data_IF_066925552822
#
_entry.id   IF_066925552822
#
_cell.length_a   1.000
_cell.length_b   1.000
_cell.length_c   1.000
_cell.angle_alpha   90.00
_cell.angle_beta   90.00
_cell.angle_gamma   90.00
#
_symmetry.space_group_name_H-M   'P 1'
#
loop_
_entity.id
_entity.type
_entity.pdbx_description
1 polymer ?
#
# COMPACT_ATOMS: atom_id res chain seq x y z
N UNK A 1 -2.65 -39.42 46.51
CA UNK A 1 -3.16 -40.66 45.45
C UNK A 1 -2.95 -40.56 44.37
N UNK A 2 -1.80 -41.27 43.60
CA UNK A 2 -1.68 -42.84 42.94
C UNK A 2 -2.96 -43.25 42.29
N UNK A 3 -2.82 -43.36 40.63
CA UNK A 3 -1.74 -44.26 40.24
C UNK A 3 -1.65 -44.24 38.89
N UNK A 4 -0.93 -43.87 38.26
CA UNK A 4 -0.10 -44.73 36.30
C UNK A 4 -0.63 -46.23 36.95
N UNK A 5 -0.25 -47.17 35.75
CA UNK A 5 0.63 -46.41 34.59
C UNK A 5 -0.25 -47.76 33.51
N UNK A 6 0.92 -47.69 32.40
CA UNK A 6 1.44 -49.01 31.50
C UNK A 6 0.41 -49.69 30.62
N UNK A 7 0.48 -49.94 29.29
CA UNK A 7 1.36 -50.82 28.41
C UNK A 7 1.09 -50.98 26.68
N UNK A 8 2.38 -50.35 26.52
CA UNK A 8 3.06 -51.49 25.30
C UNK A 8 2.37 -52.17 24.55
N UNK A 9 2.42 -52.01 22.83
CA UNK A 9 3.43 -52.40 22.08
C UNK A 9 3.15 -53.50 21.25
N UNK A 10 3.78 -53.69 19.77
CA UNK A 10 4.01 -54.81 19.47
C UNK A 10 3.80 -54.64 17.73
N UNK A 11 4.45 -54.23 16.64
CA UNK A 11 5.56 -54.77 15.95
C UNK A 11 4.72 -56.15 14.81
N UNK A 12 4.97 -55.53 13.72
CA UNK A 12 5.25 -56.77 12.64
C UNK A 12 5.09 -56.19 11.10
N UNK A 13 6.28 -55.90 10.84
CA UNK A 13 7.40 -55.98 9.73
C UNK A 13 6.49 -56.88 8.83
N UNK A 14 6.12 -57.42 7.59
CA UNK A 14 6.85 -58.27 6.70
C UNK A 14 6.72 -57.76 4.81
N UNK A 15 7.73 -58.03 4.68
CA UNK A 15 8.35 -57.13 3.12
C UNK A 15 8.34 -58.03 1.68
N UNK A 16 8.44 -57.44 0.80
CA UNK A 16 8.57 -58.25 -0.72
C UNK A 16 7.36 -58.76 -1.24
N UNK A 17 7.19 -58.60 -2.68
CA UNK A 17 8.10 -58.52 -3.63
C UNK A 17 7.84 -58.14 -5.12
N UNK A 18 8.90 -58.04 -6.08
CA UNK A 18 8.79 -57.14 -7.01
C UNK A 18 8.48 -58.64 -7.98
N UNK A 19 7.35 -57.98 -9.25
CA UNK A 19 7.94 -59.11 -10.67
C UNK A 19 7.69 -57.30 -11.67
N UNK A 20 8.99 -58.10 -12.56
CA UNK A 20 8.97 -57.24 -14.09
C UNK A 20 8.65 -57.78 -15.11
N UNK A 21 7.86 -56.97 -15.89
CA UNK A 21 7.19 -57.41 -17.40
C UNK A 21 7.31 -56.98 -18.14
N UNK A 22 8.08 -56.98 -19.26
CA UNK A 22 8.49 -56.62 -20.80
C UNK A 22 7.90 -56.83 -21.80
N UNK A 23 7.63 -56.11 -22.74
CA UNK A 23 7.13 -56.19 -24.17
C UNK A 23 5.75 -57.04 -24.80
N UNK A 24 5.50 -56.32 -25.78
CA UNK A 24 6.00 -55.70 -27.24
C UNK A 24 5.10 -55.25 -28.04
N UNK A 25 5.56 -54.70 -29.24
CA UNK A 25 4.91 -54.30 -30.17
C UNK A 25 3.85 -54.90 -30.89
N UNK A 26 3.17 -54.21 -31.96
CA UNK A 26 2.37 -54.89 -32.67
C UNK A 26 1.40 -53.79 -33.67
N UNK A 27 1.80 -53.29 -34.68
CA UNK A 27 1.20 -52.65 -35.91
C UNK A 27 0.07 -52.00 -36.23
N UNK A 28 -0.57 -51.07 -36.75
CA UNK A 28 -1.06 -50.52 -37.96
C UNK A 28 -2.62 -50.83 -37.89
N UNK A 29 -3.10 -50.25 -37.49
CA UNK A 29 -5.08 -49.74 -37.82
C UNK A 29 -4.94 -48.33 -37.81
N UNK A 30 -5.52 -48.19 -39.95
CA UNK A 30 -5.72 -46.47 -40.57
C UNK A 30 -7.39 -46.77 -40.19
N UNK A 31 -7.54 -45.75 -39.42
CA UNK A 31 -9.02 -45.38 -39.38
C UNK A 31 -8.80 -43.42 -39.02
N UNK A 32 -10.03 -42.93 -40.44
CA UNK A 32 -10.27 -41.67 -40.95
C UNK A 32 -10.92 -41.56 -39.69
N UNK A 33 -10.66 -40.02 -38.81
CA UNK A 33 -11.90 -39.13 -38.18
C UNK A 33 -11.50 -37.77 -38.10
N UNK A 34 -12.50 -37.39 -38.88
CA UNK A 34 -12.92 -35.90 -39.04
C UNK A 34 -12.30 -34.88 -38.14
N UNK A 35 -11.78 -34.24 -38.38
CA UNK A 35 -10.99 -33.04 -37.91
C UNK A 35 -12.31 -32.06 -37.40
N UNK A 36 -12.83 -32.12 -36.10
CA UNK A 36 -13.89 -30.98 -35.81
C UNK A 36 -12.63 -29.91 -35.71
N UNK A 37 -12.86 -28.78 -36.04
CA UNK A 37 -12.14 -27.28 -36.09
C UNK A 37 -12.96 -27.00 -34.35
N UNK A 38 -12.44 -27.23 -33.61
CA UNK A 38 -12.75 -26.59 -32.42
C UNK A 38 -11.31 -25.29 -32.49
N UNK A 39 -12.60 -24.26 -32.47
CA UNK A 39 -11.17 -23.01 -32.25
C UNK A 39 -10.58 -22.92 -31.02
N UNK A 40 -9.54 -23.57 -30.86
CA UNK A 40 -8.84 -23.31 -29.57
C UNK A 40 -8.24 -22.44 -29.61
N UNK A 41 -9.21 -21.05 -28.71
CA UNK A 41 -8.70 -20.04 -28.25
C UNK A 41 -7.74 -20.42 -26.83
N UNK A 42 -6.38 -20.41 -27.15
CA UNK A 42 -5.12 -20.62 -26.22
C UNK A 42 -4.93 -19.12 -25.50
N UNK A 43 -6.16 -18.75 -24.87
CA UNK A 43 -5.81 -17.65 -23.97
C UNK A 43 -4.66 -18.58 -23.05
N UNK A 44 -3.42 -17.99 -22.29
CA UNK A 44 -2.75 -18.99 -21.20
C UNK A 44 -3.71 -18.44 -19.76
N UNK A 45 -3.93 -18.93 -19.35
CA UNK A 45 -5.27 -19.12 -17.88
C UNK A 45 -4.08 -18.98 -17.08
N UNK A 46 -4.66 -17.26 -16.16
CA UNK A 46 -3.69 -16.58 -15.48
C UNK A 46 -4.40 -17.27 -14.21
N UNK A 47 -3.55 -17.42 -13.24
CA UNK A 47 -3.75 -17.42 -11.33
C UNK A 47 -3.49 -16.28 -10.76
N UNK A 48 -4.42 -15.39 -10.17
CA UNK A 48 -4.21 -14.61 -9.70
C UNK A 48 -4.06 -14.63 -8.17
N UNK A 49 -2.84 -14.54 -7.11
CA UNK A 49 -3.16 -14.91 -5.90
C UNK A 49 -3.44 -12.95 -5.07
N UNK A 50 -4.30 -12.99 -4.09
CA UNK A 50 -3.96 -11.81 -3.83
C UNK A 50 -3.27 -11.51 -2.45
N UNK A 51 -3.28 -10.07 -1.23
CA UNK A 51 -3.04 -10.25 0.10
C UNK A 51 -3.37 -11.31 1.15
N UNK A 52 -4.46 -11.43 0.73
CA UNK A 52 -5.31 -12.65 1.87
C UNK A 52 -5.12 -13.96 1.27
N UNK A 53 -4.39 -14.41 0.52
CA UNK A 53 -4.11 -15.80 -0.19
C UNK A 53 -5.08 -16.08 -0.92
N UNK A 54 -5.99 -15.55 -1.16
CA UNK A 54 -7.37 -15.53 -2.20
C UNK A 54 -6.84 -16.13 -3.39
N UNK A 55 -7.07 -17.28 -4.20
CA UNK A 55 -6.70 -17.48 -5.57
C UNK A 55 -8.33 -16.78 -6.81
N UNK A 56 -7.74 -16.68 -7.50
CA UNK A 56 -8.76 -15.88 -8.62
C UNK A 56 -8.38 -16.97 -10.06
N UNK A 57 -8.87 -17.42 -10.26
CA UNK A 57 -8.71 -18.30 -11.70
C UNK A 57 -9.48 -17.42 -13.11
N UNK A 58 -8.21 -17.17 -14.45
CA UNK A 58 -8.81 -16.55 -15.44
C UNK A 58 -8.25 -17.25 -16.41
N UNK A 59 -9.16 -17.10 -17.10
CA UNK A 59 -9.24 -18.04 -18.93
C UNK A 59 -7.80 -17.71 -19.42
N UNK A 60 -7.91 -16.56 -19.42
CA UNK A 60 -6.41 -15.40 -19.89
C UNK A 60 -6.32 -14.70 -19.12
N UNK A 61 -5.08 -13.83 -19.92
CA UNK A 61 -4.45 -12.57 -19.27
C UNK A 61 -5.25 -11.31 -19.33
N UNK A 62 -6.26 -10.82 -18.22
CA UNK A 62 -6.68 -9.57 -18.17
C UNK A 62 -6.51 -8.42 -18.93
N UNK A 63 -8.10 -7.92 -19.65
CA UNK A 63 -7.57 -6.84 -20.69
C UNK A 63 -8.48 -5.65 -20.16
N UNK A 64 -9.21 -5.61 -19.11
CA UNK A 64 -10.34 -5.21 -18.19
C UNK A 64 -9.59 -4.96 -17.10
N UNK A 65 -9.07 -4.16 -16.24
CA UNK A 65 -8.83 -4.73 -14.79
C UNK A 65 -9.98 -2.95 -14.42
N UNK A 66 -11.10 -2.97 -13.21
CA UNK A 66 -10.89 -2.01 -12.48
C UNK A 66 -10.52 -1.70 -11.16
N UNK A 67 -9.89 -0.66 -11.29
CA UNK A 67 -9.11 -0.21 -10.05
C UNK A 67 -10.08 0.42 -9.21
N UNK A 68 -10.64 -0.28 -7.86
CA UNK A 68 -11.66 0.08 -7.28
C UNK A 68 -11.52 0.98 -6.01
N UNK A 69 -10.09 1.90 -5.92
CA UNK A 69 -9.60 2.90 -5.33
C UNK A 69 -8.48 2.79 -6.44
N UNK A 70 -8.78 4.52 -6.97
CA UNK A 70 -8.03 5.19 -7.93
C UNK A 70 -6.09 5.31 -7.61
N UNK A 71 -6.15 5.30 -6.52
CA UNK A 71 -4.62 5.04 -6.04
C UNK A 71 -4.14 4.22 -5.97
N UNK A 72 -4.69 2.76 -6.42
CA UNK A 72 -4.17 1.82 -7.32
C UNK A 72 -2.96 2.10 -8.52
N UNK A 73 -3.25 3.04 -9.10
CA UNK A 73 -2.68 4.14 -10.13
C UNK A 73 -1.19 4.20 -9.88
N UNK A 74 -0.67 4.23 -8.50
CA UNK A 74 0.80 4.44 -8.31
C UNK A 74 1.25 3.05 -8.47
N UNK A 75 1.15 1.76 -8.42
CA UNK A 75 1.43 0.30 -8.74
C UNK A 75 1.69 0.30 -9.99
N UNK A 76 0.23 0.61 -11.09
CA UNK A 76 0.38 0.20 -12.34
C UNK A 76 1.39 1.09 -13.15
N UNK A 77 1.71 2.65 -12.37
CA UNK A 77 2.86 3.56 -12.61
C UNK A 77 4.10 3.33 -12.46
N UNK A 78 4.52 2.10 -11.57
CA UNK A 78 5.49 1.43 -11.46
C UNK A 78 6.13 0.50 -12.65
N UNK A 79 5.03 -0.60 -12.83
CA UNK A 79 4.69 -1.53 -13.53
C UNK A 79 5.10 -1.29 -14.93
N UNK A 80 4.44 -0.31 -15.25
CA UNK A 80 4.41 0.51 -16.80
C UNK A 80 4.29 1.92 -16.47
N UNK A 81 5.66 2.67 -16.72
CA UNK A 81 5.68 3.99 -16.76
C UNK A 81 5.35 4.71 -17.89
N UNK A 82 5.52 4.30 -19.43
CA UNK A 82 5.06 4.73 -20.45
C UNK A 82 3.37 4.48 -20.41
N UNK A 83 2.44 3.66 -20.21
CA UNK A 83 0.77 3.33 -20.21
C UNK A 83 0.79 3.00 -18.89
N UNK A 84 0.56 4.28 -17.49
CA UNK A 84 -0.20 3.70 -16.57
C UNK A 84 -1.54 3.43 -16.86
N UNK A 85 -2.41 3.34 -17.75
CA UNK A 85 -3.35 3.20 -17.49
C UNK A 85 -3.95 1.91 -18.43
N UNK A 86 -2.47 1.55 -19.36
CA UNK A 86 -2.70 0.02 -20.08
C UNK A 86 -3.63 -1.06 -19.15
N UNK A 87 -4.73 -1.16 -19.83
CA UNK A 87 -5.57 -2.33 -19.47
C UNK A 87 -7.01 -2.12 -18.12
N UNK A 88 -6.37 -0.83 -17.72
CA UNK A 88 -7.65 -0.17 -16.72
C UNK A 88 -8.83 0.30 -17.31
N UNK A 89 -10.03 -0.08 -16.96
CA UNK A 89 -11.29 0.35 -17.64
C UNK A 89 -12.08 1.22 -16.47
N UNK A 90 -11.59 1.45 -15.32
CA UNK A 90 -12.36 2.32 -14.83
C UNK A 90 -11.68 2.57 -13.07
N UNK A 91 -11.63 3.80 -12.74
CA UNK A 91 -10.76 3.82 -11.17
C UNK A 91 -11.88 4.41 -10.23
N UNK A 92 -11.68 4.15 -8.67
CA UNK A 92 -12.15 4.78 -7.65
C UNK A 92 -12.49 6.24 -7.53
N UNK A 93 -13.12 6.95 -7.24
CA UNK A 93 -12.73 8.38 -7.33
C UNK A 93 -12.38 9.09 -6.26
N UNK A 94 -11.63 8.28 -5.26
CA UNK A 94 -10.76 9.42 -4.28
C UNK A 94 -9.27 9.13 -4.62
N UNK A 95 -8.51 9.47 -5.87
CA UNK A 95 -7.07 9.72 -6.06
C UNK A 95 -7.83 11.49 -6.58
N UNK A 96 -8.78 12.19 -6.71
CA UNK A 96 -8.80 13.33 -7.31
C UNK A 96 -8.60 14.13 -5.85
N UNK A 97 -9.05 13.61 -4.78
CA UNK A 97 -9.58 14.35 -3.39
C UNK A 97 -8.06 13.80 -2.80
N UNK A 98 -7.70 12.44 -2.34
CA UNK A 98 -6.88 12.35 -2.12
C UNK A 98 -5.22 12.16 -2.44
N UNK A 99 -5.17 12.68 -3.57
CA UNK A 99 -3.69 12.81 -4.32
C UNK A 99 -3.59 13.87 -5.20
N UNK A 100 -3.97 15.10 -5.21
CA UNK A 100 -4.28 15.54 -6.60
C UNK A 100 -3.01 15.98 -7.45
N UNK A 101 -2.11 16.50 -6.41
CA UNK A 101 -0.94 16.29 -7.07
C UNK A 101 0.27 15.71 -7.95
N UNK A 102 -0.56 14.48 -7.32
CA UNK A 102 0.22 13.03 -8.06
C UNK A 102 -0.88 12.85 -9.83
N UNK A 103 -2.49 13.24 -9.69
CA UNK A 103 -3.17 13.19 -10.54
C UNK A 103 -2.65 14.35 -11.22
N UNK A 104 -2.41 15.25 -10.64
CA UNK A 104 -1.97 16.55 -11.75
C UNK A 104 -1.18 16.02 -12.84
N UNK A 105 0.40 15.53 -12.23
CA UNK A 105 1.30 15.45 -12.88
C UNK A 105 1.14 14.04 -13.52
N UNK A 106 0.31 13.03 -13.80
CA UNK A 106 -0.20 12.19 -14.31
C UNK A 106 -0.85 12.79 -15.66
N UNK A 107 -2.09 13.48 -15.40
CA UNK A 107 -2.91 13.52 -16.29
C UNK A 107 -2.01 14.67 -17.50
N UNK A 108 -1.03 15.36 -16.94
CA UNK A 108 -0.17 15.79 -17.73
C UNK A 108 0.65 15.25 -18.64
N UNK A 109 1.28 14.16 -17.97
CA UNK A 109 1.92 13.27 -19.14
C UNK A 109 1.37 12.01 -19.85
N UNK A 110 0.62 11.52 -19.57
CA UNK A 110 -0.45 10.57 -19.73
C UNK A 110 -1.95 10.81 -20.35
N UNK A 111 -2.46 11.24 -21.38
CA UNK A 111 -3.83 11.44 -21.41
C UNK A 111 -4.74 10.84 -21.48
N UNK A 112 -4.86 9.75 -21.82
CA UNK A 112 -5.65 8.55 -21.24
C UNK A 112 -5.84 8.79 -20.06
N UNK A 113 -5.60 9.28 -19.22
CA UNK A 113 -6.00 9.32 -18.05
C UNK A 113 -7.24 10.14 -17.83
N UNK A 114 -7.33 11.23 -18.49
CA UNK A 114 -8.18 11.77 -18.43
C UNK A 114 -9.80 11.27 -19.48
N UNK A 115 -9.82 10.48 -19.90
CA UNK A 115 -11.02 9.71 -20.40
C UNK A 115 -11.19 8.45 -19.49
N UNK A 116 -10.49 7.85 -18.44
CA UNK A 116 -10.71 6.93 -17.53
C UNK A 116 -12.17 7.24 -16.74
N UNK A 117 -13.08 6.43 -16.76
CA UNK A 117 -14.79 7.18 -16.12
C UNK A 117 -14.21 6.31 -14.34
N UNK A 118 -14.88 6.99 -13.50
CA UNK A 118 -14.90 7.18 -12.02
C UNK A 118 -16.01 6.27 -12.09
N UNK A 119 -15.57 5.03 -10.72
CA UNK A 119 -16.64 4.28 -10.38
C UNK A 119 -16.74 5.70 -8.37
N UNK A 120 -17.86 5.23 -8.23
CA UNK A 120 -18.21 5.59 -6.43
C UNK A 120 -17.00 5.37 -5.29
N UNK A 121 -17.10 5.35 -4.45
CA UNK A 121 -15.66 5.03 -3.19
C UNK A 121 -16.91 4.19 -2.09
N UNK A 122 -15.55 2.87 -2.36
CA UNK A 122 -16.20 1.99 -1.19
C UNK A 122 -16.63 2.31 -0.10
N UNK A 123 -15.52 2.96 0.71
CA UNK A 123 -16.04 3.91 1.83
C UNK A 123 -16.58 4.84 2.17
N UNK A 124 -17.11 4.70 1.50
CA UNK A 124 -18.39 5.57 1.34
C UNK A 124 -19.72 5.25 0.81
N UNK A 125 -19.72 3.76 0.82
CA UNK A 125 -20.94 3.10 0.47
C UNK A 125 -21.30 3.27 -0.79
N UNK A 126 -20.82 3.99 -1.71
CA UNK A 126 -21.63 4.85 -2.87
C UNK A 126 -21.06 4.28 -4.19
N UNK A 127 -20.44 2.65 -4.28
CA UNK A 127 -20.32 1.84 -4.87
C UNK A 127 -21.36 0.53 -5.36
N UNK A 128 -22.03 0.38 -6.38
CA UNK A 128 -23.21 -0.55 -6.38
C UNK A 128 -21.94 -1.35 -7.39
N UNK A 129 -22.72 -2.31 -7.52
CA UNK A 129 -22.30 -3.49 -7.90
C UNK A 129 -22.69 -3.39 -10.00
N UNK A 130 -23.71 -2.96 -9.65
CA UNK A 130 -24.40 -2.55 -11.22
C UNK A 130 -23.00 -1.14 -11.97
N UNK A 131 -23.08 -0.30 -10.80
CA UNK A 131 -21.88 0.36 -11.54
C UNK A 131 -20.59 -0.33 -12.03
N UNK A 132 -20.00 -1.54 -10.89
CA UNK A 132 -18.26 -1.92 -11.78
C UNK A 132 -18.63 -2.93 -12.78
N UNK A 133 -20.28 -3.61 -13.10
CA UNK A 133 -20.38 -4.04 -14.21
C UNK A 133 -20.39 -3.51 -15.66
N UNK A 134 -21.26 -1.82 -15.36
CA UNK A 134 -21.27 -1.20 -16.58
C UNK A 134 -19.82 -1.33 -17.63
N UNK A 135 -19.08 -1.25 -16.86
CA UNK A 135 -17.31 -1.31 -17.26
C UNK A 135 -16.94 -2.75 -17.52
N UNK A 136 -17.62 -3.71 -17.50
CA UNK A 136 -17.64 -5.16 -17.90
C UNK A 136 -16.03 -5.42 -17.70
N UNK A 137 -15.76 -5.15 -16.20
CA UNK A 137 -13.98 -5.56 -15.97
C UNK A 137 -14.08 -7.08 -15.90
N UNK A 138 -12.96 -7.64 -16.42
CA UNK A 138 -12.65 -8.87 -16.55
C UNK A 138 -12.05 -9.25 -15.00
N UNK A 139 -11.83 -8.48 -14.27
CA UNK A 139 -11.62 -8.18 -12.85
C UNK A 139 -11.33 -6.75 -12.12
N UNK A 140 -11.87 -7.21 -10.77
CA UNK A 140 -11.78 -6.23 -9.72
C UNK A 140 -10.79 -5.88 -8.90
N UNK A 141 -9.65 -4.98 -8.53
CA UNK A 141 -9.16 -4.81 -7.37
C UNK A 141 -9.59 -3.77 -6.49
N UNK A 142 -9.92 -4.26 -5.14
CA UNK A 142 -9.83 -3.93 -4.20
C UNK A 142 -9.05 -3.44 -2.94
N UNK A 143 -9.38 -2.48 -2.68
CA UNK A 143 -8.38 -2.38 -1.56
C UNK A 143 -8.95 -3.15 -0.15
N UNK A 144 -7.41 -3.33 0.24
CA UNK A 144 -8.36 -4.61 1.71
C UNK A 144 -8.58 -3.57 2.65
N UNK A 145 -8.59 -2.11 3.27
CA UNK A 145 -8.82 -1.68 4.20
C UNK A 145 -10.40 -1.40 3.59
N UNK A 146 -10.99 -1.38 3.21
CA UNK A 146 -12.32 -1.37 2.42
C UNK A 146 -13.35 -2.26 2.82
N UNK A 147 -12.53 -3.71 3.01
CA UNK A 147 -12.85 -5.01 2.82
C UNK A 147 -14.24 -5.21 4.04
N UNK A 148 -14.22 -4.50 4.82
CA UNK A 148 -15.39 -4.47 5.96
C UNK A 148 -16.44 -3.85 5.79
N UNK A 149 -16.19 -2.68 5.33
CA UNK A 149 -17.04 -1.94 4.47
C UNK A 149 -17.70 -2.60 3.00
N UNK A 150 -17.32 -2.96 2.78
CA UNK A 150 -17.79 -4.16 1.13
C UNK A 150 -18.50 -5.42 1.95
N UNK A 151 -17.93 -5.82 2.66
CA UNK A 151 -19.16 -7.19 3.55
C UNK A 151 -19.96 -6.55 4.17
N UNK A 152 -20.15 -5.50 4.74
CA UNK A 152 -21.13 -4.76 5.84
C UNK A 152 -22.11 -4.24 4.55
N UNK A 153 -21.52 -3.65 3.82
CA UNK A 153 -23.06 -2.84 2.73
C UNK A 153 -23.12 -4.19 1.87
N UNK A 154 -22.94 -5.45 1.84
CA UNK A 154 -23.50 -6.57 0.89
C UNK A 154 -22.70 -6.50 -0.53
N UNK A 155 -22.00 -5.62 -0.38
CA UNK A 155 -20.77 -5.37 -1.94
C UNK A 155 -20.35 -6.80 -2.55
N UNK A 156 -19.70 -7.84 -1.55
CA UNK A 156 -18.88 -8.09 -1.88
C UNK A 156 -19.82 -9.95 -2.12
N UNK A 157 -21.00 -10.08 -1.64
CA UNK A 157 -21.99 -11.19 -1.88
C UNK A 157 -22.44 -10.58 -3.16
N UNK A 158 -22.99 -9.18 -3.12
CA UNK A 158 -23.37 -8.94 -4.90
C UNK A 158 -22.62 -9.56 -5.92
N UNK A 159 -21.20 -9.27 -5.73
CA UNK A 159 -19.98 -9.51 -6.64
C UNK A 159 -20.05 -10.48 -6.98
N UNK A 160 -19.86 -11.75 -6.12
CA UNK A 160 -20.17 -13.30 -6.17
C UNK A 160 -21.24 -13.54 -6.44
N UNK A 161 -22.39 -13.08 -6.68
CA UNK A 161 -23.43 -13.62 -6.91
C UNK A 161 -23.79 -12.94 -8.62
N UNK A 162 -22.90 -11.88 -8.87
CA UNK A 162 -23.14 -11.52 -10.04
C UNK A 162 -21.90 -12.27 -11.03
N UNK A 163 -21.34 -12.75 -10.43
CA UNK A 163 -19.81 -14.04 -11.61
C UNK A 163 -18.70 -12.59 -11.24
N UNK A 164 -18.83 -11.52 -10.91
CA UNK A 164 -17.62 -10.57 -10.53
C UNK A 164 -16.25 -11.11 -9.78
N UNK A 165 -15.29 -11.15 -10.66
CA UNK A 165 -13.82 -11.50 -10.12
C UNK A 165 -13.59 -10.48 -9.44
N UNK A 166 -12.85 -10.84 -8.02
CA UNK A 166 -12.28 -9.59 -7.25
C UNK A 166 -11.44 -10.40 -6.65
N UNK A 167 -10.25 -9.16 -6.45
CA UNK A 167 -8.75 -9.26 -5.38
C UNK A 167 -8.50 -8.61 -4.63
N UNK A 168 -7.69 -8.37 -3.36
CA UNK A 168 -7.77 -7.46 -2.92
C UNK A 168 -6.05 -7.00 -2.79
N UNK A 169 -5.58 -5.93 -2.63
CA UNK A 169 -4.49 -5.02 -2.34
C UNK A 169 -4.35 -4.52 -1.21
N UNK A 170 -3.17 -4.96 -0.76
CA UNK A 170 -2.89 -3.60 0.84
C UNK A 170 -1.49 -2.95 0.56
N UNK A 171 -1.47 -1.50 0.77
CA UNK A 171 -0.23 -0.75 0.86
C UNK A 171 -0.76 -0.48 2.32
N UNK A 172 -1.52 -0.16 3.37
CA UNK A 172 -2.36 0.34 3.87
C UNK A 172 -2.48 -0.38 5.62
N UNK A 173 -2.82 -1.63 5.59
CA UNK A 173 -3.16 -2.34 6.98
C UNK A 173 -1.45 -2.89 7.36
N UNK A 174 -1.07 -3.58 6.99
CA UNK A 174 0.29 -3.74 6.84
C UNK A 174 1.48 -3.77 5.87
N UNK A 175 1.67 -2.53 5.63
CA UNK A 175 2.61 -2.12 3.98
C UNK A 175 3.91 -2.78 4.10
N UNK A 176 5.39 -3.01 5.29
CA UNK A 176 6.12 -3.90 5.04
C UNK A 176 5.84 -5.12 4.90
N UNK A 177 4.66 -5.99 5.09
CA UNK A 177 4.11 -7.25 4.88
C UNK A 177 4.20 -7.29 3.49
N UNK A 178 3.11 -6.55 3.15
CA UNK A 178 1.51 -6.45 1.68
C UNK A 178 2.65 -6.05 0.73
N UNK A 179 2.77 -4.80 1.03
CA UNK A 179 3.68 -3.94 -0.30
C UNK A 179 3.96 -4.93 -1.33
N UNK A 180 5.20 -5.83 -1.27
CA UNK A 180 5.48 -6.77 -1.97
C UNK A 180 4.46 -7.83 -2.99
N UNK A 181 3.47 -8.39 -2.07
CA UNK A 181 2.74 -9.33 -2.61
C UNK A 181 1.54 -8.42 -3.41
N UNK A 182 1.34 -7.49 -3.03
CA UNK A 182 0.45 -6.46 -3.52
C UNK A 182 0.69 -5.91 -5.13
N UNK A 183 2.35 -5.81 -5.39
CA UNK A 183 2.85 -5.40 -6.42
C UNK A 183 3.43 -7.04 -7.32
N UNK A 184 3.36 -8.14 -6.75
CA UNK A 184 3.01 -9.03 -7.27
C UNK A 184 2.17 -9.66 -8.38
N UNK A 185 1.13 -9.59 -6.91
CA UNK A 185 -0.15 -9.75 -7.31
C UNK A 185 -0.91 -8.26 -8.85
N UNK A 186 -0.45 -7.13 -9.19
CA UNK A 186 -0.46 -6.06 -10.43
C UNK A 186 0.27 -6.78 -10.75
N UNK A 187 1.50 -7.49 -10.93
CA UNK A 187 2.79 -7.64 -11.98
C UNK A 187 1.63 -9.23 -12.80
N UNK A 188 0.92 -9.67 -11.57
CA UNK A 188 0.00 -11.16 -12.55
C UNK A 188 -0.85 -10.29 -13.20
N UNK A 189 -1.59 -9.51 -12.84
CA UNK A 189 -2.94 -8.41 -13.60
C UNK A 189 -2.60 -8.43 -14.90
N UNK A 190 -1.26 -7.55 -14.62
CA UNK A 190 -0.98 -6.74 -15.88
C UNK A 190 0.09 -7.30 -16.92
N UNK A 191 0.31 -8.96 -16.72
CA UNK A 191 1.72 -9.25 -17.37
C UNK A 191 2.81 -8.59 -17.32
N UNK A 192 3.23 -8.08 -16.18
CA UNK A 192 4.29 -7.48 -15.67
C UNK A 192 5.27 -7.99 -14.45
N UNK A 193 5.20 -9.09 -14.09
CA UNK A 193 6.22 -10.15 -13.18
C UNK A 193 7.30 -10.14 -13.11
N UNK A 194 8.00 -9.89 -14.59
CA UNK A 194 9.55 -9.08 -14.27
C UNK A 194 9.56 -7.90 -13.81
N UNK A 195 8.68 -6.82 -13.84
CA UNK A 195 9.06 -5.53 -13.77
C UNK A 195 8.55 -5.58 -11.85
N UNK A 196 7.32 -6.60 -11.47
CA UNK A 196 6.98 -6.78 -10.12
C UNK A 196 8.32 -7.13 -9.44
N UNK A 197 8.31 -8.03 -9.79
CA UNK A 197 9.64 -8.83 -9.21
C UNK A 197 11.02 -7.98 -8.95
N UNK A 198 11.29 -6.70 -10.30
CA UNK A 198 12.95 -6.09 -10.40
C UNK A 198 12.48 -4.99 -8.95
N UNK A 199 11.32 -4.54 -8.92
CA UNK A 199 10.54 -3.55 -7.51
C UNK A 199 10.55 -4.25 -6.22
N UNK A 200 10.40 -5.49 -6.38
CA UNK A 200 10.00 -6.01 -5.09
C UNK A 200 11.84 -6.50 -4.13
N UNK A 201 12.68 -6.52 -5.05
CA UNK A 201 13.84 -6.60 -5.00
C UNK A 201 14.87 -5.28 -4.35
N UNK A 202 13.99 -4.85 -5.08
CA UNK A 202 14.49 -2.85 -4.76
C UNK A 202 14.32 -3.08 -3.32
N UNK A 203 12.82 -2.93 -3.10
CA UNK A 203 11.86 -2.76 -1.89
C UNK A 203 12.57 -3.59 -0.56
N UNK A 204 12.51 -5.01 -1.04
CA UNK A 204 13.16 -6.05 0.01
C UNK A 204 14.58 -5.31 0.74
N UNK A 205 15.48 -5.39 -0.71
CA UNK A 205 17.28 -4.65 -0.03
C UNK A 205 16.85 -3.35 0.76
N UNK A 206 16.33 -2.43 0.49
CA UNK A 206 16.34 -1.23 1.08
C UNK A 206 15.71 -1.24 2.85
N UNK A 207 13.93 -2.11 2.70
CA UNK A 207 13.66 -1.98 3.89
C UNK A 207 14.61 -3.10 5.03
N UNK A 208 15.58 -4.63 4.22
CA UNK A 208 16.44 -4.95 4.59
C UNK A 208 17.67 -4.17 5.31
N UNK A 209 18.16 -3.08 4.49
CA UNK A 209 18.98 -1.91 4.58
C UNK A 209 18.99 -1.15 6.00
N UNK A 210 17.60 -0.85 6.03
CA UNK A 210 17.10 0.06 6.39
C UNK A 210 17.08 -0.39 8.58
N UNK A 211 16.20 -2.03 8.44
CA UNK A 211 16.05 -2.34 9.68
C UNK A 211 17.02 -2.69 9.88
N UNK A 212 18.49 -3.43 9.32
CA UNK A 212 19.83 -3.91 9.88
C UNK A 212 20.31 -2.65 10.73
N UNK A 213 20.31 -1.54 10.15
CA UNK A 213 21.55 -0.15 10.56
C UNK A 213 20.42 0.08 11.75
N UNK A 214 19.25 0.30 11.80
CA UNK A 214 18.26 0.49 13.04
C UNK A 214 18.46 -0.42 14.44
N UNK A 215 18.48 -2.14 13.79
CA UNK A 215 18.93 -2.74 14.86
C UNK A 215 20.30 -2.26 15.65
N UNK A 216 20.92 -1.81 15.03
CA UNK A 216 22.44 -1.21 15.93
C UNK A 216 21.65 -0.11 17.08
N UNK A 217 20.77 0.61 17.16
CA UNK A 217 20.10 2.04 17.88
C UNK A 217 19.94 2.09 19.54
N UNK A 218 20.46 2.45 20.00
CA UNK A 218 20.35 2.39 21.56
C UNK A 218 19.42 2.61 21.97
N UNK A 219 18.45 3.48 21.59
CA UNK A 219 17.27 3.73 22.13
C UNK A 219 15.84 3.34 20.71
N UNK A 220 14.84 3.56 21.52
CA UNK A 220 13.79 3.72 20.63
C UNK A 220 12.80 5.07 20.71
N UNK A 221 13.27 6.22 20.04
CA UNK A 221 11.91 7.43 20.20
C UNK A 221 11.14 7.36 20.67
N UNK A 222 10.29 7.86 21.11
CA UNK A 222 9.05 8.22 21.22
C UNK A 222 8.04 8.84 20.68
N UNK A 223 7.00 8.68 19.82
CA UNK A 223 7.02 8.97 18.39
C UNK A 223 5.66 9.06 18.22
N UNK A 224 5.27 10.71 18.23
CA UNK A 224 3.84 10.87 17.58
C UNK A 224 3.73 10.85 16.11
N UNK A 225 2.81 10.43 15.68
CA UNK A 225 2.73 10.23 14.09
C UNK A 225 1.15 10.90 14.06
N UNK A 226 1.19 12.03 13.52
CA UNK A 226 0.25 12.68 13.48
C UNK A 226 -0.66 12.93 11.96
N UNK A 227 -1.36 12.33 11.87
CA UNK A 227 -1.64 11.87 10.38
C UNK A 227 -2.80 13.08 9.66
N UNK A 228 -2.43 13.93 8.55
CA UNK A 228 -3.13 14.41 7.62
C UNK A 228 -3.58 15.81 8.81
N UNK A 229 -2.26 16.43 9.29
CA UNK A 229 -2.28 17.51 10.17
C UNK A 229 -2.46 18.90 9.49
N UNK A 230 -3.46 19.26 10.55
CA UNK A 230 -4.10 20.43 10.05
C UNK A 230 -5.81 20.17 9.33
N UNK A 231 -5.94 19.05 8.80
CA UNK A 231 -7.32 18.83 8.21
C UNK A 231 -8.30 19.04 8.84
N UNK A 232 -8.08 18.50 10.25
CA UNK A 232 -9.26 18.29 11.95
C UNK A 232 -8.21 18.61 13.25
N UNK A 233 -9.32 18.71 13.91
CA UNK A 233 -9.04 19.14 15.54
C UNK A 233 -7.35 17.87 15.59
N UNK A 234 -6.55 18.29 16.75
CA UNK A 234 -5.21 17.37 17.05
C UNK A 234 -6.13 16.12 17.66
N UNK A 235 -5.53 14.91 17.68
CA UNK A 235 -4.77 14.80 17.04
C UNK A 235 -5.08 13.18 16.28
N UNK A 236 -5.34 13.11 14.98
CA UNK A 236 -5.22 11.76 14.63
C UNK A 236 -3.85 10.83 14.02
N UNK A 237 -4.30 9.76 14.74
CA UNK A 237 -2.98 8.83 15.15
C UNK A 237 -3.51 7.42 14.18
N UNK A 238 -2.82 6.40 14.43
CA UNK A 238 -2.59 4.68 14.09
C UNK A 238 -1.98 4.11 15.07
N UNK A 239 -2.39 3.06 15.35
CA UNK A 239 -2.11 2.23 16.04
C UNK A 239 -1.59 0.57 14.88
N UNK A 240 -0.16 0.71 15.56
CA UNK A 240 0.29 -0.66 14.91
C UNK A 240 -0.13 -1.32 13.47
N UNK A 241 -0.80 -0.42 13.06
CA UNK A 241 -0.53 -0.43 11.33
C UNK A 241 0.14 0.72 10.21
N UNK A 242 -0.59 0.69 9.34
CA UNK A 242 -0.15 1.86 8.66
C UNK A 242 1.24 2.87 8.88
N UNK A 243 1.25 3.75 9.24
CA UNK A 243 2.56 4.58 9.21
C UNK A 243 2.68 4.50 10.58
N UNK A 244 2.29 3.51 11.72
CA UNK A 244 3.05 3.45 12.92
C UNK A 244 3.84 1.99 12.38
N UNK A 245 3.47 1.37 11.14
CA UNK A 245 4.31 -0.04 11.41
C UNK A 245 5.99 0.55 11.10
N UNK A 246 5.80 1.90 10.06
CA UNK A 246 7.07 2.08 9.63
C UNK A 246 7.73 3.28 10.50
N UNK A 247 7.07 3.45 11.47
CA UNK A 247 7.87 4.27 12.74
C UNK A 247 8.25 3.02 13.36
N UNK A 248 7.76 2.25 13.94
CA UNK A 248 8.40 0.79 14.70
C UNK A 248 9.43 0.19 13.79
N UNK A 249 9.31 0.22 12.76
CA UNK A 249 10.83 -0.40 11.60
C UNK A 249 11.52 0.36 11.74
N UNK A 250 11.40 1.97 11.26
CA UNK A 250 12.17 2.88 11.54
C UNK A 250 13.09 3.24 13.09
N UNK A 251 13.07 1.98 13.69
CA UNK A 251 13.70 2.06 15.51
C UNK A 251 12.94 3.18 16.52
N UNK A 252 11.67 3.49 16.09
CA UNK A 252 10.96 4.45 16.72
C UNK A 252 10.11 3.69 17.73
N UNK A 253 8.96 4.33 18.63
CA UNK A 253 8.26 3.58 19.30
C UNK A 253 7.15 4.54 19.05
N UNK A 254 5.93 4.16 18.36
CA UNK A 254 5.08 4.68 17.43
C UNK A 254 3.82 4.89 19.22
N UNK A 255 3.30 6.24 19.49
CA UNK A 255 3.13 6.44 20.42
C UNK A 255 0.83 5.85 20.77
N UNK A 256 0.64 5.73 19.20
CA UNK A 256 -0.50 5.08 19.08
C UNK A 256 -0.55 3.40 19.39
N UNK A 257 0.57 2.71 19.52
CA UNK A 257 0.05 1.58 19.84
C UNK A 257 -0.34 0.96 21.30
N UNK A 258 0.30 2.55 22.10
CA UNK A 258 -0.05 2.03 24.00
C UNK A 258 -1.36 3.31 24.10
N UNK A 259 -1.90 4.13 23.39
CA UNK A 259 -2.73 5.42 23.23
C UNK A 259 -4.07 4.63 22.85
N UNK A 260 -4.37 4.31 21.66
CA UNK A 260 -5.83 3.82 20.51
C UNK A 260 -6.09 2.15 21.50
N UNK A 261 -7.23 2.19 21.49
CA UNK A 261 -8.03 0.90 21.45
C UNK A 261 -8.32 0.15 19.95
N UNK A 262 -8.43 1.14 19.00
CA UNK A 262 -8.37 0.91 17.81
C UNK A 262 -7.58 1.14 17.12
N UNK A 263 -7.21 0.48 15.46
CA UNK A 263 -6.73 0.86 15.12
C UNK A 263 -5.94 1.84 14.17
N UNK A 264 -6.95 3.27 14.66
CA UNK A 264 -6.98 4.38 14.23
C UNK A 264 -7.49 5.29 14.88
N UNK A 265 -7.60 6.66 15.69
CA UNK A 265 -8.21 7.22 16.38
C UNK A 265 -7.71 8.40 16.50
N UNK A 266 -8.02 9.38 17.46
CA UNK A 266 -8.01 10.74 18.11
C UNK A 266 -7.47 11.12 19.39
N UNK A 267 -6.25 11.59 19.21
CA UNK A 267 -5.47 12.18 20.50
C UNK A 267 -5.98 13.38 21.01
N UNK A 268 -6.15 13.92 21.97
CA UNK A 268 -6.51 15.42 22.60
C UNK A 268 -4.94 16.34 22.78
N UNK A 269 -5.31 17.27 22.86
CA UNK A 269 -3.93 17.94 23.22
C UNK A 269 -3.50 17.88 24.33
N UNK A 270 -4.06 17.66 25.02
CA UNK A 270 -3.99 17.54 26.44
C UNK A 270 -3.02 16.40 26.63
N UNK A 271 -3.47 15.66 26.35
CA UNK A 271 -2.94 13.34 25.95
C UNK A 271 -1.55 14.46 25.59
N UNK A 272 -1.66 14.87 24.39
CA UNK A 272 -0.10 15.31 23.47
C UNK A 272 0.78 15.95 24.71
N UNK A 273 0.02 16.67 25.49
CA UNK A 273 1.22 17.52 26.20
C UNK A 273 1.36 16.27 27.32
N UNK A 274 0.59 15.95 27.89
CA UNK A 274 0.98 15.11 29.41
C UNK A 274 2.29 14.21 28.67
N UNK A 275 2.09 13.29 27.41
CA UNK A 275 3.02 12.23 27.09
C UNK A 275 4.68 13.20 26.15
N UNK A 276 4.33 14.14 26.15
CA UNK A 276 5.85 14.79 25.78
C UNK A 276 6.48 13.73 24.65
N UNK A 277 6.39 13.83 23.51
CA UNK A 277 6.77 13.09 22.55
C UNK A 277 8.31 13.43 22.47
N UNK A 278 9.12 12.76 21.74
CA UNK A 278 10.39 12.64 21.53
C UNK A 278 10.66 13.41 20.00
N UNK A 279 9.39 12.59 19.32
CA UNK A 279 9.63 13.22 17.60
C UNK A 279 8.19 13.53 17.46
N UNK A 280 7.88 13.70 16.82
CA UNK A 280 6.58 14.24 15.87
C UNK A 280 6.77 14.55 14.24
N UNK A 281 5.55 13.40 13.56
CA UNK A 281 5.97 13.03 12.61
C UNK A 281 4.90 13.24 11.88
N UNK A 282 4.42 14.61 11.27
CA UNK A 282 2.79 14.86 10.49
C UNK A 282 3.26 14.57 8.83
N UNK A 283 1.92 13.81 8.87
CA UNK A 283 1.63 14.26 7.34
C UNK A 283 0.86 14.99 7.17
N UNK A 284 1.02 15.54 5.29
CA UNK A 284 0.71 16.18 4.92
C UNK A 284 0.38 16.11 3.27
N UNK A 285 -0.40 17.19 2.47
CA UNK A 285 -0.27 16.84 1.29
C UNK A 285 -0.68 18.05 0.08
N UNK A 286 -1.28 18.16 -1.04
CA UNK A 286 -1.77 19.22 -1.66
C UNK A 286 -3.53 19.33 -2.04
N UNK A 287 -3.79 18.70 -0.24
CA UNK A 287 -5.47 18.69 -0.37
C UNK A 287 -5.69 19.91 -1.14
N UNK A 288 -7.21 20.32 -2.08
CA UNK A 288 -8.22 21.14 -1.78
C UNK A 288 -8.98 21.45 -0.52
N UNK A 289 -9.05 22.86 -0.63
CA UNK A 289 -9.89 22.96 0.86
C UNK A 289 -10.95 22.51 0.78
N UNK A 290 -11.77 22.24 1.34
CA UNK A 290 -13.40 21.62 1.26
C UNK A 290 -14.22 23.38 1.83
N UNK A 291 -14.70 23.99 1.17
CA UNK A 291 -15.65 25.16 1.02
C UNK A 291 -16.59 25.06 2.63
N UNK A 292 -17.07 24.22 2.47
CA UNK A 292 -18.12 23.66 3.23
C UNK A 292 -17.56 23.64 5.16
N UNK A 293 -15.91 23.07 5.03
CA UNK A 293 -15.59 22.61 6.26
C UNK A 293 -15.07 23.78 7.10
N UNK A 294 -14.74 24.14 8.27
CA UNK A 294 -14.14 25.22 8.82
C UNK A 294 -12.98 24.68 8.70
N UNK A 295 -11.89 25.83 8.47
CA UNK A 295 -10.68 25.50 8.60
C UNK A 295 -9.76 25.68 9.91
N UNK A 296 -9.40 24.86 10.17
CA UNK A 296 -8.87 25.11 11.96
C UNK A 296 -7.65 25.28 12.25
N UNK A 297 -7.10 24.68 11.23
CA UNK A 297 -5.03 24.92 11.02
C UNK A 297 -5.17 25.04 9.36
N UNK A 298 -4.15 25.49 8.81
CA UNK A 298 -3.68 25.20 7.61
C UNK A 298 -2.83 24.22 7.80
N UNK A 299 -3.31 22.97 7.09
CA UNK A 299 -2.87 21.40 6.64
C UNK A 299 -1.01 21.91 5.88
N UNK A 300 -0.62 20.96 6.67
CA UNK A 300 0.77 20.76 6.04
C UNK A 300 1.00 20.38 4.31
N UNK A 301 1.61 21.38 3.73
CA UNK A 301 2.05 21.31 2.19
C UNK A 301 2.65 20.63 2.02
N UNK A 302 3.16 18.89 1.58
CA UNK A 302 2.98 18.03 0.45
C UNK A 302 3.04 17.55 -0.52
N UNK A 303 3.86 17.53 -1.67
CA UNK A 303 3.61 16.58 -3.01
C UNK A 303 4.21 17.37 -3.98
N UNK A 304 4.14 16.63 -5.15
CA UNK A 304 4.77 17.11 -6.11
C UNK A 304 4.55 18.38 -6.62
N UNK A 305 3.76 19.50 -5.48
CA UNK A 305 3.54 20.93 -6.62
C UNK A 305 3.96 21.62 -4.89
N UNK A 306 4.47 20.72 -4.15
CA UNK A 306 4.77 22.04 -2.74
C UNK A 306 6.04 22.55 -3.05
N UNK A 307 6.23 23.95 -2.44
CA UNK A 307 7.39 24.50 -2.95
C UNK A 307 8.00 24.40 -1.15
N UNK A 308 9.49 24.16 -0.74
CA UNK A 308 10.19 23.51 0.51
C UNK A 308 9.28 24.78 1.36
N UNK A 309 9.83 26.40 1.49
CA UNK A 309 9.09 27.52 2.25
C UNK A 309 7.82 27.42 2.61
N UNK A 310 6.88 26.78 1.93
CA UNK A 310 5.74 26.80 1.95
C UNK A 310 5.02 25.16 2.80
N UNK A 311 6.31 24.27 2.67
CA UNK A 311 6.11 23.50 3.76
C UNK A 311 6.39 23.57 4.30
N UNK A 312 7.99 24.12 4.94
CA UNK A 312 8.21 24.39 6.21
C UNK A 312 7.28 25.64 7.22
N UNK A 313 6.83 25.99 6.35
CA UNK A 313 5.98 27.34 7.46
C UNK A 313 4.19 26.60 7.58
N UNK A 314 3.69 26.07 6.33
CA UNK A 314 2.63 25.39 6.82
C UNK A 314 2.98 24.12 7.99
N UNK A 315 4.24 23.38 8.17
CA UNK A 315 4.60 22.84 9.48
C UNK A 315 4.57 23.09 10.79
N UNK A 316 5.17 24.69 10.53
CA UNK A 316 5.82 25.35 11.22
C UNK A 316 4.05 26.06 12.51
N UNK A 317 2.92 26.14 11.51
CA UNK A 317 1.64 26.48 11.52
C UNK A 317 1.20 25.51 12.58
N UNK A 318 1.71 24.14 12.35
CA UNK A 318 1.04 23.28 13.87
C UNK A 318 1.30 23.58 15.22
N UNK A 319 2.04 24.39 15.19
CA UNK A 319 2.60 24.75 16.43
C UNK A 319 1.87 25.81 17.25
N UNK A 320 0.41 26.19 16.49
CA UNK A 320 -0.52 27.13 16.91
C UNK A 320 -1.65 26.39 17.59
N UNK A 321 -1.69 24.62 17.36
CA UNK A 321 -2.31 24.03 18.50
C UNK A 321 -1.91 24.25 20.02
N UNK A 322 -3.42 24.65 20.31
CA UNK A 322 -3.51 25.04 22.03
C UNK A 322 -2.22 24.10 22.64
N UNK A 323 -1.91 24.81 23.58
CA UNK A 323 -0.63 24.15 24.15
C UNK A 323 1.10 23.35 23.74
N UNK A 324 0.60 23.66 22.38
CA UNK A 324 2.03 22.93 21.77
C UNK A 324 3.24 23.60 21.25
N UNK A 325 3.36 24.99 21.87
CA UNK A 325 4.99 25.76 22.33
C UNK A 325 5.18 25.12 23.23
N UNK A 326 4.59 24.63 23.94
CA UNK A 326 5.15 23.56 25.66
C UNK A 326 5.48 22.49 24.98
N UNK A 327 5.64 21.84 24.23
CA UNK A 327 5.92 20.41 23.26
C UNK A 327 7.60 20.81 23.70
N UNK A 328 8.44 20.10 24.09
CA UNK A 328 9.80 20.03 23.76
C UNK A 328 10.65 19.19 22.51
N UNK A 329 9.72 18.25 21.74
CA UNK A 329 10.32 17.74 20.35
C UNK A 329 10.23 19.08 19.46
N UNK A 330 9.40 19.69 19.36
CA UNK A 330 9.83 21.11 18.07
C UNK A 330 10.95 21.74 18.67
N UNK A 331 11.06 22.51 19.84
CA UNK A 331 12.17 22.67 20.39
C UNK A 331 13.86 22.24 20.17
N UNK A 332 13.83 21.04 20.02
CA UNK A 332 14.82 20.46 19.65
C UNK A 332 15.27 19.93 17.95
N UNK A 333 14.32 20.89 17.43
CA UNK A 333 13.99 20.15 16.05
C UNK A 333 13.80 19.48 15.37
N UNK A 334 12.61 18.26 16.51
CA UNK A 334 12.24 17.01 15.97
C UNK A 334 10.82 17.29 15.70
N UNK A 335 10.41 18.25 15.10
CA UNK A 335 8.81 18.44 14.14
C UNK A 335 9.52 18.30 12.93
N UNK A 336 8.93 16.90 12.09
CA UNK A 336 9.09 16.34 11.19
C UNK A 336 7.37 16.62 10.18
N UNK A 337 7.60 16.56 8.97
CA UNK A 337 6.23 16.21 7.94
C UNK A 337 6.83 15.38 7.06
N UNK A 338 6.18 13.90 6.30
CA UNK A 338 5.93 13.64 5.07
C UNK A 338 4.64 13.45 4.29
N UNK A 339 4.97 13.32 3.31
CA UNK A 339 3.88 13.19 1.95
C UNK A 339 2.90 12.30 2.86
N UNK A 340 1.70 12.23 2.41
CA UNK A 340 0.56 11.62 3.38
C UNK A 340 0.13 10.40 2.61
N UNK A 341 0.44 10.31 1.23
CA UNK A 341 0.21 9.38 0.25
C UNK A 341 1.07 8.38 0.20
N UNK A 342 2.46 8.34 0.90
CA UNK A 342 3.41 7.12 1.30
C UNK A 342 2.42 6.45 2.46
N UNK A 343 1.41 6.68 3.20
CA UNK A 343 0.86 5.61 3.64
C UNK A 343 -0.08 4.73 2.91
N UNK A 344 -0.56 4.65 1.56
CA UNK A 344 -1.45 4.20 0.86
C UNK A 344 -0.50 3.92 -0.38
N UNK A 345 0.64 3.48 -0.46
CA UNK A 345 1.14 3.36 -2.18
C UNK A 345 2.71 2.77 -1.71
N UNK A 346 2.97 2.20 -2.74
CA UNK A 346 4.44 0.89 -2.83
C UNK A 346 5.38 1.92 -2.54
N UNK A 347 5.40 3.53 -2.61
CA UNK A 347 6.04 4.48 -2.28
C UNK A 347 6.52 4.55 -0.45
N UNK A 348 6.07 3.54 0.13
CA UNK A 348 6.46 3.88 1.69
C UNK A 348 7.39 3.79 2.36
N UNK A 349 8.78 2.79 1.19
CA UNK A 349 9.91 2.80 1.73
C UNK A 349 10.54 3.95 1.55
N UNK A 350 10.43 4.89 0.91
CA UNK A 350 11.11 6.28 1.37
C UNK A 350 10.74 6.72 2.50
N UNK A 351 9.13 6.70 2.84
CA UNK A 351 8.78 7.27 4.52
C UNK A 351 9.39 6.21 5.30
N UNK A 352 9.38 5.09 5.11
CA UNK A 352 10.70 4.20 6.54
C UNK A 352 12.00 4.77 6.32
N UNK A 353 12.56 4.52 5.27
CA UNK A 353 13.99 6.01 5.12
C UNK A 353 14.27 6.87 5.86
N UNK A 354 13.43 7.81 5.67
CA UNK A 354 13.25 9.04 6.26
C UNK A 354 12.77 9.19 7.56
N UNK A 355 11.98 8.28 8.38
CA UNK A 355 11.84 7.79 9.09
C UNK A 355 12.82 7.93 10.19
N UNK A 356 13.42 6.26 9.70
CA UNK A 356 14.63 5.87 10.20
C UNK A 356 15.67 7.01 10.51
N UNK A 357 16.38 7.65 9.47
CA UNK A 357 17.21 8.73 9.33
C UNK A 357 16.95 9.92 10.38
N UNK A 358 15.20 10.32 10.60
CA UNK A 358 14.78 11.49 11.42
C UNK A 358 15.23 11.22 13.19
N UNK A 359 15.08 9.31 12.94
CA UNK A 359 14.69 8.78 14.38
C UNK A 359 16.33 8.59 15.44
N UNK A 360 17.15 8.62 14.01
CA UNK A 360 18.43 7.84 14.21
C UNK A 360 19.23 8.70 13.30
N UNK A 361 19.73 9.76 13.02
CA UNK A 361 20.13 10.59 12.10
C UNK A 361 21.92 10.43 12.02
N UNK A 362 22.43 9.55 13.40
CA UNK A 362 23.67 8.97 13.70
C UNK A 362 23.97 7.78 12.44
N UNK A 363 22.94 6.94 12.27
CA UNK A 363 23.15 5.88 11.18
C UNK A 363 22.85 5.63 10.06
N UNK A 364 22.45 7.32 9.35
CA UNK A 364 21.81 7.35 8.40
C UNK A 364 22.72 8.45 7.67
N UNK A 365 23.65 8.68 8.06
CA UNK A 365 24.79 10.18 7.79
C UNK A 365 24.96 10.22 6.36
N UNK A 366 25.08 8.92 5.27
CA UNK A 366 25.49 8.36 3.87
C UNK A 366 24.29 8.76 3.69
N UNK A 367 23.27 8.48 3.95
CA UNK A 367 22.14 8.36 2.93
C UNK A 367 21.19 9.81 2.95
N UNK A 368 20.62 9.96 1.31
CA UNK A 368 20.31 11.30 1.09
C UNK A 368 18.76 11.07 0.14
N UNK A 369 17.89 10.85 1.27
CA UNK A 369 16.04 10.24 1.05
C UNK A 369 15.75 10.84 -0.66
N UNK A 370 16.27 12.48 -0.06
CA UNK A 370 15.65 13.27 -1.50
C UNK A 370 16.03 12.67 -2.69
N UNK A 371 17.82 12.54 -2.87
CA UNK A 371 18.31 12.08 -3.93
C UNK A 371 17.62 10.74 -4.63
N UNK A 372 17.58 9.71 -3.35
CA UNK A 372 16.85 8.42 -3.93
C UNK A 372 15.95 8.28 -4.54
N UNK A 373 15.15 9.37 -4.31
CA UNK A 373 13.34 9.32 -4.23
C UNK A 373 13.23 9.91 -6.10
N UNK A 374 14.27 10.98 -6.39
CA UNK A 374 14.58 11.46 -7.17
C UNK A 374 14.73 10.61 -8.13
N UNK A 375 16.12 9.26 -8.02
CA UNK A 375 16.38 8.66 -8.88
C UNK A 375 15.16 7.49 -9.26
N UNK A 376 14.58 7.22 -7.92
CA UNK A 376 13.64 6.44 -8.28
C UNK A 376 12.60 6.97 -9.27
N UNK A 377 12.29 8.07 -9.18
CA UNK A 377 10.88 8.90 -10.08
C UNK A 377 11.79 8.29 -11.54
N UNK A 378 13.02 9.05 -11.85
CA UNK A 378 13.49 8.68 -12.97
C UNK A 378 13.69 7.47 -13.64
N UNK A 379 13.48 6.48 -12.99
CA UNK A 379 13.73 4.97 -13.48
C UNK A 379 12.36 4.34 -13.45
N UNK A 380 11.16 4.83 -12.45
CA UNK A 380 9.85 3.96 -12.38
C UNK A 380 8.70 4.58 -12.42
N UNK A 381 9.18 6.35 -12.14
CA UNK A 381 7.91 6.80 -12.17
C UNK A 381 7.34 7.95 -13.69
N UNK A 382 5.92 7.79 -14.31
CA UNK A 382 6.07 8.69 -15.36
C UNK A 382 6.03 10.11 -15.64
N UNK A 383 6.46 10.74 -14.93
CA UNK A 383 7.13 12.08 -14.90
C UNK A 383 8.37 12.20 -13.68
N UNK A 384 8.99 12.90 -13.98
CA UNK A 384 10.08 13.83 -13.36
C UNK A 384 10.00 13.87 -11.95
N UNK A 385 10.75 14.00 -10.64
CA UNK A 385 10.58 14.44 -9.45
C UNK A 385 10.02 16.09 -9.71
N UNK A 386 9.48 16.24 -8.26
CA UNK A 386 9.16 17.90 -8.05
C UNK A 386 8.49 17.83 -6.85
N UNK A 387 8.76 18.92 -6.54
CA UNK A 387 7.77 19.26 -5.18
C UNK A 387 8.61 19.41 -3.79
N UNK A 388 8.20 18.85 -2.68
CA UNK A 388 8.33 18.63 -1.38
C UNK A 388 7.47 17.70 -0.69
N UNK A 389 8.49 16.64 -0.31
CA UNK A 389 7.69 15.06 0.26
C UNK A 389 8.48 14.69 1.80
N UNK A 390 9.10 15.72 2.49
CA UNK A 390 9.72 15.79 3.51
C UNK A 390 10.31 17.10 3.83
N UNK A 391 10.00 17.50 5.06
CA UNK A 391 10.33 18.31 5.63
C UNK A 391 10.67 18.58 7.02
N UNK A 392 11.84 19.08 7.68
CA UNK A 392 11.48 19.38 9.05
C UNK A 392 11.49 21.03 9.57
N UNK A 393 10.90 20.89 10.18
CA UNK A 393 10.96 22.36 11.14
C UNK A 393 12.52 22.96 11.60
N UNK A 394 13.00 23.73 10.62
CA UNK A 394 14.28 24.20 11.49
C UNK A 394 13.76 25.00 13.07
N UNK A 395 14.62 24.75 13.93
CA UNK A 395 14.82 25.42 15.58
C UNK A 395 14.98 27.17 15.39
#
# INVERSE_FOLDING_TARGET
>A
MRFSPLRKACVAVVAATATLGLAACGAAGTSNSESSDGANGSGNAVTITDVTGRQVHLDSQPKKVLLAEGRGLFATSLLNKENPTENVVAIGSDLHKAAPSYEAKLSAVHKQYNDLPTVGNIAKGDVSVEALLSHKPDITVLSLDHKKAAEESGLLKKMDQSGLKYVFSDFRQKPLENTTKTIAMYGQLFGKEDKAKEFNDFYDSKVKDITDRVSAAKNKPKTLVWRAAGMKDCCSTVKDSNLGDLVNAAGGKNMGDELLDTESGDLTAEKILAEQPEQIIATGGSWAKDPDEPEVLPHVELGYRAQPATAEKTLKGLLSTPGFTALKAPKKGNLHAAYHQFYDSPLNVFALEQFAQWLHPELFQDVDVERDFADFHKKWMPFEYSGTFFISAKS
#
